data_IF_337322205654
#
_entry.id   IF_337322205654
#
_cell.length_a   1.000
_cell.length_b   1.000
_cell.length_c   1.000
_cell.angle_alpha   90.00
_cell.angle_beta   90.00
_cell.angle_gamma   90.00
#
_symmetry.space_group_name_H-M   'P 1'
#
loop_
_entity.id
_entity.type
_entity.pdbx_description
1 polymer ?
#
# COMPACT_ATOMS: atom_id res chain seq x y z
N UNK A 1 -6.60 5.41 70.35
CA UNK A 1 -5.64 5.17 69.20
C UNK A 1 -6.13 4.79 68.08
N UNK A 2 -6.86 4.69 66.93
CA UNK A 2 -7.35 4.47 66.25
C UNK A 2 -6.17 3.77 65.06
N UNK A 3 -6.24 2.38 64.63
CA UNK A 3 -5.57 1.40 63.61
C UNK A 3 -6.13 2.02 62.26
N UNK A 4 -5.48 3.05 61.20
CA UNK A 4 -5.85 3.20 59.87
C UNK A 4 -5.59 1.72 59.07
N UNK A 5 -6.38 1.09 58.26
CA UNK A 5 -6.56 -0.06 57.74
C UNK A 5 -5.85 0.67 56.20
N UNK A 6 -4.77 0.49 55.68
CA UNK A 6 -4.24 0.58 54.06
C UNK A 6 -4.68 -0.49 53.85
N UNK A 7 -5.73 -0.59 52.86
CA UNK A 7 -5.75 -1.30 51.32
C UNK A 7 -5.40 -1.00 50.43
N UNK A 8 -4.02 -1.97 50.27
CA UNK A 8 -3.72 -1.39 48.35
C UNK A 8 -4.52 -2.29 47.34
N UNK A 9 -5.03 -1.37 46.64
CA UNK A 9 -5.65 -2.01 45.44
C UNK A 9 -4.40 -2.10 44.55
N UNK A 10 -3.82 -3.49 44.21
CA UNK A 10 -3.15 -3.84 43.40
C UNK A 10 -3.88 -4.21 41.96
N UNK A 11 -3.72 -3.29 41.41
CA UNK A 11 -4.72 -3.22 39.90
C UNK A 11 -3.52 -4.18 38.85
N UNK A 12 -4.02 -5.33 38.57
CA UNK A 12 -3.11 -6.13 37.67
C UNK A 12 -3.95 -6.30 36.87
N UNK A 13 -2.83 -4.81 36.12
CA UNK A 13 -2.88 -5.06 34.39
C UNK A 13 -2.68 -6.64 34.07
N UNK A 14 -3.46 -7.21 32.83
CA UNK A 14 -2.69 -8.75 32.37
C UNK A 14 -1.76 -8.19 31.32
N UNK A 15 -0.82 -8.86 31.80
CA UNK A 15 0.41 -8.35 30.72
C UNK A 15 0.11 -9.48 29.72
N UNK A 16 -0.48 -9.01 29.00
CA UNK A 16 -0.70 -9.91 27.07
C UNK A 16 0.82 -9.84 26.79
N UNK A 17 0.97 -11.20 27.49
CA UNK A 17 2.02 -11.96 26.16
C UNK A 17 2.05 -11.84 24.77
N UNK A 18 2.20 -11.10 24.24
CA UNK A 18 2.88 -11.47 22.86
C UNK A 18 3.74 -12.74 22.78
N UNK A 19 3.05 -13.91 22.55
CA UNK A 19 3.98 -14.33 21.89
C UNK A 19 4.92 -14.36 20.93
N UNK A 20 5.95 -13.69 20.65
CA UNK A 20 6.81 -13.70 19.23
C UNK A 20 7.14 -14.47 19.24
N UNK A 21 6.89 -15.14 17.62
CA UNK A 21 6.89 -16.30 16.96
C UNK A 21 9.10 -16.27 17.19
N UNK A 22 10.05 -16.91 17.43
CA UNK A 22 11.47 -17.06 17.11
C UNK A 22 11.08 -17.63 15.51
N UNK A 23 12.02 -17.01 14.55
CA UNK A 23 12.23 -17.71 13.90
C UNK A 23 13.78 -18.06 13.41
N UNK A 24 14.22 -19.23 13.43
CA UNK A 24 15.52 -19.84 13.11
C UNK A 24 16.08 -20.18 11.65
N UNK A 25 16.27 -19.57 11.14
CA UNK A 25 16.56 -19.74 9.76
C UNK A 25 18.37 -20.06 9.62
N UNK A 26 18.45 -21.18 9.06
CA UNK A 26 20.05 -21.85 8.94
C UNK A 26 20.17 -21.02 8.02
N UNK A 27 21.35 -20.99 7.73
CA UNK A 27 22.72 -19.85 7.08
C UNK A 27 22.72 -20.34 5.79
N UNK A 28 22.36 -21.55 5.44
CA UNK A 28 22.83 -22.19 3.83
C UNK A 28 21.62 -22.06 3.55
N UNK A 29 20.59 -21.52 3.96
CA UNK A 29 18.62 -21.56 3.72
C UNK A 29 18.40 -20.05 3.22
N UNK A 30 18.86 -19.18 4.13
CA UNK A 30 19.37 -17.92 4.05
C UNK A 30 19.81 -17.47 2.70
N UNK A 31 20.91 -17.94 1.97
CA UNK A 31 21.97 -17.98 0.90
C UNK A 31 20.88 -18.07 -0.29
N UNK A 32 20.45 -19.38 -0.37
CA UNK A 32 19.92 -19.93 -1.18
C UNK A 32 18.56 -19.40 -1.63
N UNK A 33 17.85 -18.65 -0.34
CA UNK A 33 16.82 -17.55 -0.91
C UNK A 33 16.95 -16.61 -1.27
N UNK A 34 18.57 -15.73 -1.25
CA UNK A 34 19.24 -14.70 -1.70
C UNK A 34 19.31 -15.00 -3.60
N UNK A 35 19.74 -16.33 -3.56
CA UNK A 35 20.28 -16.86 -5.14
C UNK A 35 18.90 -17.16 -5.44
N UNK A 36 17.69 -17.87 -5.28
CA UNK A 36 16.62 -17.94 -5.76
C UNK A 36 15.84 -16.64 -6.28
N UNK A 37 15.97 -15.49 -5.27
CA UNK A 37 15.25 -14.53 -5.45
C UNK A 37 16.25 -13.85 -6.23
N UNK A 38 17.03 -13.59 -6.84
CA UNK A 38 18.01 -12.63 -7.90
C UNK A 38 17.61 -13.64 -9.41
N UNK A 39 17.00 -15.28 -9.09
CA UNK A 39 16.49 -15.61 -10.51
C UNK A 39 15.41 -15.53 -10.51
N UNK A 40 14.48 -14.68 -9.33
CA UNK A 40 12.82 -14.78 -9.39
C UNK A 40 12.86 -13.61 -10.53
N UNK A 41 14.10 -12.32 -9.94
CA UNK A 41 13.69 -10.98 -10.48
C UNK A 41 14.06 -11.01 -11.76
N UNK A 42 15.19 -11.57 -12.86
CA UNK A 42 15.52 -11.71 -13.84
C UNK A 42 14.28 -12.19 -14.54
N UNK A 43 13.63 -13.85 -14.01
CA UNK A 43 12.00 -14.04 -14.06
C UNK A 43 11.28 -13.07 -14.54
N UNK A 44 10.96 -12.32 -13.93
CA UNK A 44 10.03 -10.97 -13.75
C UNK A 44 10.43 -10.29 -15.01
N UNK A 45 11.99 -9.95 -15.16
CA UNK A 45 11.90 -8.86 -16.06
C UNK A 45 12.27 -9.88 -17.48
N UNK A 46 12.24 -10.97 -17.48
CA UNK A 46 11.23 -11.52 -18.77
C UNK A 46 9.84 -12.35 -18.90
N UNK A 47 9.09 -11.63 -18.17
CA UNK A 47 7.35 -11.63 -17.94
C UNK A 47 7.19 -13.09 -17.94
N UNK A 48 8.47 -13.95 -17.22
CA UNK A 48 8.17 -15.30 -16.63
C UNK A 48 7.29 -15.58 -15.38
N UNK A 49 5.98 -15.04 -15.45
CA UNK A 49 5.44 -14.53 -13.91
C UNK A 49 5.37 -15.92 -13.26
N UNK A 50 5.03 -16.77 -13.90
CA UNK A 50 4.27 -17.96 -13.19
C UNK A 50 5.64 -18.55 -12.69
N UNK A 51 6.69 -19.15 -12.98
CA UNK A 51 7.88 -19.68 -12.41
C UNK A 51 8.37 -18.55 -11.54
N UNK A 52 8.31 -17.84 -11.53
CA UNK A 52 8.99 -16.39 -10.74
C UNK A 52 8.36 -16.62 -9.66
N UNK A 53 7.19 -16.29 -9.57
CA UNK A 53 5.66 -16.61 -8.64
C UNK A 53 6.22 -18.24 -7.41
N UNK A 54 6.35 -19.21 -8.36
CA UNK A 54 7.10 -20.96 -7.61
C UNK A 54 8.07 -20.79 -6.61
N UNK A 55 8.82 -19.75 -7.42
CA UNK A 55 10.41 -19.50 -6.80
C UNK A 55 9.69 -19.39 -5.34
N UNK A 56 9.51 -17.92 -5.79
CA UNK A 56 8.57 -17.23 -4.09
C UNK A 56 8.26 -17.88 -3.37
N UNK A 57 7.14 -18.69 -3.83
CA UNK A 57 6.42 -19.61 -2.79
C UNK A 57 7.37 -20.43 -1.61
N UNK A 58 8.45 -21.21 -2.72
CA UNK A 58 9.39 -21.90 -2.59
C UNK A 58 10.29 -21.18 -1.15
N UNK A 59 10.78 -19.96 -1.32
CA UNK A 59 11.27 -19.28 -0.58
C UNK A 59 10.66 -18.80 0.81
N UNK A 60 9.35 -18.38 0.77
CA UNK A 60 8.70 -17.83 1.91
C UNK A 60 8.42 -19.17 2.82
N UNK A 61 8.13 -20.35 2.00
CA UNK A 61 7.91 -21.37 2.72
C UNK A 61 9.49 -21.59 3.50
N UNK A 62 10.65 -21.94 2.93
CA UNK A 62 12.18 -22.44 3.87
C UNK A 62 12.21 -21.24 4.63
N UNK A 63 12.41 -20.01 4.04
CA UNK A 63 12.72 -18.67 4.81
C UNK A 63 12.16 -17.50 4.92
N UNK A 64 10.81 -17.82 5.67
CA UNK A 64 9.35 -16.85 6.06
C UNK A 64 10.14 -15.45 6.45
N UNK A 65 11.50 -15.08 6.77
CA UNK A 65 11.63 -14.19 7.18
C UNK A 65 12.37 -13.32 6.27
N UNK A 66 12.44 -13.97 5.20
CA UNK A 66 13.47 -13.10 3.94
C UNK A 66 11.89 -12.44 3.41
N UNK A 67 12.47 -11.13 3.73
CA UNK A 67 11.36 -10.21 2.96
C UNK A 67 10.89 -9.51 1.90
N UNK A 68 12.39 -10.02 1.05
CA UNK A 68 12.54 -9.60 -0.66
C UNK A 68 11.31 -10.56 -1.46
N UNK A 69 11.00 -11.79 -0.96
CA UNK A 69 10.56 -12.67 -1.38
C UNK A 69 8.92 -12.43 -1.45
N UNK A 70 8.50 -11.80 -0.44
CA UNK A 70 6.78 -11.40 -0.27
C UNK A 70 6.53 -10.11 -1.27
N UNK A 71 7.23 -9.61 -1.53
CA UNK A 71 7.64 -8.06 -2.45
C UNK A 71 7.96 -8.81 -3.71
N UNK A 72 8.67 -9.38 -3.90
CA UNK A 72 8.63 -10.44 -5.82
C UNK A 72 7.47 -11.20 -5.37
N UNK A 73 6.90 -12.13 -4.86
CA UNK A 73 5.40 -12.81 -5.15
C UNK A 73 4.29 -11.89 -5.34
N UNK A 74 4.60 -10.58 -5.16
CA UNK A 74 3.65 -9.67 -5.15
C UNK A 74 4.19 -9.34 -6.88
N UNK A 75 4.86 -8.79 -7.17
CA UNK A 75 5.24 -8.48 -8.37
C UNK A 75 4.88 -9.31 -9.18
N UNK A 76 5.47 -10.75 -9.56
CA UNK A 76 5.27 -12.06 -10.22
C UNK A 76 3.52 -12.50 -9.87
N UNK A 77 2.92 -13.06 -8.91
CA UNK A 77 1.96 -13.27 -8.85
C UNK A 77 0.97 -12.62 -8.85
N UNK A 78 0.89 -11.27 -8.66
CA UNK A 78 -0.47 -10.50 -9.40
C UNK A 78 -0.63 -10.67 -10.29
N UNK A 79 0.21 -11.12 -11.40
CA UNK A 79 0.14 -10.81 -12.76
C UNK A 79 -0.64 -12.71 -13.34
N UNK A 80 -0.29 -12.93 -12.36
CA UNK A 80 -1.08 -15.00 -12.72
C UNK A 80 -2.57 -14.97 -12.00
N UNK A 81 -3.75 -14.89 -13.02
CA UNK A 81 -4.69 -14.89 -12.57
C UNK A 81 -5.36 -15.80 -11.23
N UNK A 82 -4.77 -17.50 -11.16
CA UNK A 82 -4.86 -18.17 -10.21
C UNK A 82 -4.24 -18.66 -8.95
N UNK A 83 -3.11 -17.46 -9.24
CA UNK A 83 -2.55 -16.89 -7.73
C UNK A 83 -2.47 -16.05 -7.05
N UNK A 84 -3.62 -14.51 -7.61
CA UNK A 84 -4.41 -13.53 -6.73
C UNK A 84 -4.69 -13.65 -5.85
N UNK A 85 -4.77 -14.52 -4.84
CA UNK A 85 -5.90 -14.56 -3.74
C UNK A 85 -4.73 -15.34 -3.15
N UNK A 86 -3.94 -16.06 -3.53
CA UNK A 86 -3.01 -16.72 -2.91
C UNK A 86 -1.75 -15.85 -2.06
N UNK A 87 -1.37 -13.83 -3.33
CA UNK A 87 -0.53 -13.48 -3.01
C UNK A 87 -1.01 -12.35 -2.27
N UNK A 88 -2.63 -12.54 -2.16
CA UNK A 88 -3.24 -11.52 -0.68
C UNK A 88 -2.80 -12.64 0.41
N UNK A 89 -3.17 -13.80 0.97
CA UNK A 89 -3.11 -14.53 1.53
C UNK A 89 -1.51 -14.03 2.49
N UNK A 90 -0.84 -14.26 1.76
CA UNK A 90 0.54 -14.40 1.55
C UNK A 90 1.05 -13.03 2.41
N UNK A 91 0.35 -11.61 1.56
CA UNK A 91 0.88 -10.07 2.24
C UNK A 91 0.44 -10.28 3.39
N UNK A 92 -0.86 -10.85 4.00
CA UNK A 92 -1.68 -10.62 5.47
C UNK A 92 -0.31 -11.53 6.28
N UNK A 93 0.15 -12.77 5.73
CA UNK A 93 0.95 -13.55 7.18
C UNK A 93 2.50 -13.00 6.84
N UNK A 94 3.04 -12.53 5.23
CA UNK A 94 4.14 -11.63 5.55
C UNK A 94 3.71 -10.20 6.79
N UNK A 95 2.98 -9.64 7.00
CA UNK A 95 2.49 -8.71 7.92
C UNK A 95 2.22 -9.06 9.22
N UNK A 96 2.31 -10.28 9.61
CA UNK A 96 2.44 -10.43 11.56
C UNK A 96 4.08 -11.05 11.23
N UNK A 97 5.18 -10.97 10.41
CA UNK A 97 6.12 -10.75 10.60
C UNK A 97 7.07 -9.89 10.68
N UNK A 98 6.98 -8.96 9.66
CA UNK A 98 7.04 -7.87 9.19
C UNK A 98 5.89 -6.41 9.58
N UNK A 99 6.00 -6.20 11.35
CA UNK A 99 5.13 -5.38 11.55
C UNK A 99 5.26 -4.25 11.25
N UNK A 100 4.35 -3.31 10.84
CA UNK A 100 4.01 -1.93 10.22
C UNK A 100 5.32 -2.05 9.09
N UNK A 101 5.29 -2.82 8.01
CA UNK A 101 5.54 -2.32 6.94
C UNK A 101 4.62 -1.94 5.84
N UNK A 102 5.38 -0.97 5.51
CA UNK A 102 4.26 0.29 4.71
C UNK A 102 4.58 -0.20 3.26
N UNK A 103 5.69 -0.66 2.57
CA UNK A 103 5.44 -1.18 1.34
C UNK A 103 4.66 -2.39 1.23
N UNK A 104 4.36 -3.36 2.25
CA UNK A 104 3.91 -4.29 1.86
C UNK A 104 2.32 -4.42 2.24
N UNK A 105 2.13 -3.31 2.96
CA UNK A 105 0.65 -2.76 3.28
C UNK A 105 -0.10 -2.08 2.03
N UNK A 106 1.20 -1.33 1.16
CA UNK A 106 0.72 -1.22 0.11
C UNK A 106 0.89 -1.58 -1.21
N UNK A 107 1.08 -2.43 -1.28
CA UNK A 107 1.36 -3.58 -2.15
C UNK A 107 -0.21 -4.65 -2.07
N UNK A 108 -0.27 -4.94 -0.64
CA UNK A 108 -1.70 -5.01 -0.33
C UNK A 108 -2.81 -4.85 -0.44
N UNK A 109 -2.39 -3.13 -0.59
CA UNK A 109 -3.95 -2.60 -1.02
C UNK A 109 -3.71 -2.42 -2.58
N UNK A 110 -2.57 -2.32 -3.19
CA UNK A 110 -2.91 -2.50 -4.65
C UNK A 110 -3.56 -3.58 -5.48
N UNK A 111 -3.25 -4.72 -4.85
CA UNK A 111 -3.82 -6.14 -5.43
C UNK A 111 -5.46 -5.95 -4.84
N UNK A 112 -5.78 -5.75 -3.84
CA UNK A 112 -6.93 -5.48 -3.44
C UNK A 112 -7.95 -4.59 -4.24
N UNK A 113 -7.62 -2.93 -4.81
CA UNK A 113 -7.73 -2.49 -5.57
C UNK A 113 -8.01 -2.97 -6.48
N UNK A 114 -7.09 -3.76 -7.11
CA UNK A 114 -7.53 -4.68 -8.87
C UNK A 114 -8.46 -5.41 -8.78
N UNK A 115 -8.78 -6.39 -7.48
CA UNK A 115 -9.30 -7.73 -7.21
C UNK A 115 -10.94 -6.89 -7.23
N UNK A 116 -11.28 -5.33 -6.96
CA UNK A 116 -12.11 -4.65 -6.63
C UNK A 116 -13.01 -4.79 -5.16
N UNK A 117 -11.57 -4.82 -4.15
CA UNK A 117 -11.84 -4.96 -2.79
C UNK A 117 -11.53 -3.69 -2.29
N UNK A 118 -12.59 -2.92 -2.48
CA UNK A 118 -12.28 -1.42 -2.31
C UNK A 118 -11.98 -1.20 -0.92
N UNK A 119 -12.89 -1.39 -0.29
CA UNK A 119 -13.05 -0.86 1.38
C UNK A 119 -11.62 -1.36 2.25
N UNK A 120 -10.80 -3.11 1.80
CA UNK A 120 -9.99 -3.28 2.17
C UNK A 120 -8.83 -2.81 1.73
N UNK A 121 -8.99 -2.68 0.69
CA UNK A 121 -7.45 -1.69 -0.07
C UNK A 121 -7.74 -0.33 0.88
N UNK A 122 -8.64 0.22 0.87
CA UNK A 122 -8.73 1.71 1.63
C UNK A 122 -7.93 1.09 2.83
N UNK A 123 -8.18 0.42 3.38
CA UNK A 123 -7.58 0.08 4.72
C UNK A 123 -5.89 -0.11 4.48
N UNK A 124 -6.11 -0.83 3.96
CA UNK A 124 -4.37 -1.80 3.74
C UNK A 124 -3.39 -0.25 3.19
N UNK A 125 -4.07 0.69 2.62
CA UNK A 125 -3.65 2.18 2.42
C UNK A 125 -3.38 2.84 3.05
N UNK A 126 -4.20 2.70 4.33
CA UNK A 126 -4.63 4.09 5.61
C UNK A 126 -2.82 3.09 6.69
N UNK A 127 -3.13 1.87 6.78
CA UNK A 127 -2.17 1.26 7.45
C UNK A 127 -0.38 1.63 6.80
N UNK A 128 -0.56 1.72 5.96
CA UNK A 128 1.04 2.25 4.63
C UNK A 128 1.22 3.28 5.13
N UNK A 129 -0.02 4.48 4.66
CA UNK A 129 0.30 5.69 5.53
C UNK A 129 0.51 5.82 6.78
N UNK A 130 0.34 4.92 7.66
CA UNK A 130 0.41 5.27 9.03
C UNK A 130 1.71 4.94 9.36
N UNK A 131 2.61 3.75 9.15
CA UNK A 131 3.33 2.90 8.75
C UNK A 131 4.51 4.31 8.36
N UNK A 132 4.06 4.67 7.20
CA UNK A 132 4.92 5.72 6.49
C UNK A 132 5.73 6.77 7.25
N UNK A 133 5.03 7.36 8.34
CA UNK A 133 5.94 8.01 9.43
C UNK A 133 6.60 7.68 10.51
N UNK A 134 6.76 6.63 10.85
CA UNK A 134 7.83 5.52 11.51
C UNK A 134 8.99 5.64 10.88
N UNK A 135 9.23 5.25 9.51
CA UNK A 135 10.31 4.07 9.15
C UNK A 135 11.00 5.20 8.63
N UNK A 136 10.99 6.67 8.59
CA UNK A 136 12.05 7.46 8.60
C UNK A 136 12.54 7.88 7.36
N UNK A 137 12.09 8.78 6.23
CA UNK A 137 12.99 9.35 5.11
C UNK A 137 13.41 8.58 4.05
N UNK A 138 12.91 8.95 2.65
CA UNK A 138 13.67 8.92 1.62
C UNK A 138 13.01 7.42 0.77
N UNK A 139 11.23 7.38 0.84
CA UNK A 139 10.33 6.60 0.16
C UNK A 139 9.79 7.43 -0.97
N UNK A 140 10.04 7.30 -1.72
CA UNK A 140 9.83 7.64 -3.51
C UNK A 140 8.16 7.27 -3.20
N UNK A 141 7.55 6.50 -2.80
CA UNK A 141 6.43 6.20 -3.21
C UNK A 141 5.09 6.66 -2.55
N UNK A 142 5.24 7.60 -0.90
CA UNK A 142 4.25 7.93 -0.11
C UNK A 142 3.07 8.74 -0.89
N UNK A 143 3.19 9.64 -2.01
CA UNK A 143 2.15 10.13 -3.01
C UNK A 143 1.80 9.26 -3.21
N UNK A 144 2.32 7.63 -3.92
CA UNK A 144 1.26 6.78 -4.32
C UNK A 144 0.39 6.42 -3.33
N UNK A 145 0.87 6.21 -2.20
CA UNK A 145 -0.19 5.64 -1.14
C UNK A 145 -1.03 6.71 -1.46
N UNK A 146 -1.40 7.65 -1.04
CA UNK A 146 -2.23 8.74 -0.76
C UNK A 146 -3.09 8.45 -2.11
N UNK A 147 -2.26 9.17 -3.14
CA UNK A 147 -2.75 8.94 -4.64
C UNK A 147 -4.09 7.46 -4.63
N UNK A 148 -4.06 6.28 -4.44
CA UNK A 148 -4.21 4.78 -4.87
C UNK A 148 -5.41 5.15 -3.69
N UNK A 149 -5.07 5.33 -2.37
CA UNK A 149 -6.12 5.66 -1.47
C UNK A 149 -7.12 6.40 -2.22
N UNK A 150 -6.83 7.43 -1.88
CA UNK A 150 -7.92 8.91 -3.16
C UNK A 150 -8.44 7.84 -4.41
N UNK A 151 -7.83 7.16 -5.17
CA UNK A 151 -8.21 6.52 -5.98
C UNK A 151 -9.49 5.27 -5.63
N UNK A 152 -9.40 4.80 -4.40
CA UNK A 152 -10.21 3.93 -4.13
C UNK A 152 -11.49 5.14 -3.25
N UNK A 153 -11.44 5.93 -2.62
CA UNK A 153 -12.09 6.93 -2.07
C UNK A 153 -13.10 7.63 -3.33
N UNK A 154 -12.27 7.71 -4.40
CA UNK A 154 -13.13 8.12 -5.88
C UNK A 154 -13.92 6.92 -6.39
N UNK A 155 -13.52 6.08 -6.43
CA UNK A 155 -13.99 4.58 -6.80
C UNK A 155 -15.52 4.68 -6.32
N UNK A 156 -15.39 5.06 -4.75
CA UNK A 156 -16.51 4.77 -3.74
C UNK A 156 -17.46 6.26 -3.78
N UNK A 157 -17.38 7.51 -4.59
CA UNK A 157 -17.96 8.56 -4.45
C UNK A 157 -17.58 9.29 -3.65
N UNK A 158 -16.72 9.21 -2.25
CA UNK A 158 -16.43 9.39 -1.36
C UNK A 158 -15.34 10.57 -1.97
N UNK A 159 -16.03 11.25 -2.72
CA UNK A 159 -14.84 12.64 -3.08
C UNK A 159 -14.20 13.73 -1.84
N UNK A 160 -15.04 13.97 -1.63
CA UNK A 160 -14.80 14.91 0.27
C UNK A 160 -13.69 14.45 0.73
N UNK A 161 -12.92 12.95 0.95
CA UNK A 161 -12.04 11.97 1.23
C UNK A 161 -10.64 12.13 0.39
N UNK A 162 -11.44 11.64 -0.76
CA UNK A 162 -10.05 11.69 -1.90
C UNK A 162 -9.64 12.76 -1.99
N UNK A 163 -10.02 14.67 -1.72
CA UNK A 163 -9.36 15.45 -2.12
C UNK A 163 -8.14 15.79 -1.26
N UNK A 164 -8.27 15.67 0.26
CA UNK A 164 -7.05 15.81 0.83
C UNK A 164 -6.16 14.76 0.56
N UNK A 165 -5.84 13.29 -0.08
CA UNK A 165 -5.44 12.69 -0.04
C UNK A 165 -4.50 12.64 -1.45
N UNK A 166 -5.61 13.33 -2.80
CA UNK A 166 -4.55 13.83 -3.90
C UNK A 166 -3.80 15.17 -3.43
N UNK A 167 -4.37 15.64 -2.72
CA UNK A 167 -3.56 17.13 -2.15
C UNK A 167 -2.62 16.75 -1.50
N UNK A 168 -2.59 15.98 -1.10
CA UNK A 168 -0.64 15.61 -0.33
C UNK A 168 -0.09 15.01 -1.26
N UNK A 169 -0.95 14.18 -2.18
CA UNK A 169 0.08 13.48 -2.90
C UNK A 169 0.80 14.26 -4.00
N UNK A 170 0.00 14.99 -4.54
CA UNK A 170 0.38 16.33 -5.21
C UNK A 170 1.39 17.55 -4.90
N UNK A 171 1.39 17.51 -3.17
CA UNK A 171 2.62 18.31 -2.65
C UNK A 171 4.22 17.35 -2.50
N UNK A 172 4.02 16.26 -2.56
CA UNK A 172 4.90 15.45 -2.61
C UNK A 172 5.50 15.25 -4.50
N UNK A 173 4.53 15.12 -5.40
CA UNK A 173 4.90 14.79 -6.68
C UNK A 173 3.65 16.58 -7.44
N UNK A 174 4.49 17.06 -7.52
CA UNK A 174 3.72 18.51 -7.95
C UNK A 174 3.08 18.53 -9.54
N UNK A 175 4.08 17.97 -10.35
CA UNK A 175 3.57 17.58 -11.76
C UNK A 175 3.37 16.23 -12.20
N UNK A 176 2.26 15.54 -11.45
CA UNK A 176 1.53 14.59 -12.05
C UNK A 176 0.29 14.62 -12.36
N UNK A 177 -0.04 14.29 -13.71
CA UNK A 177 -1.09 15.03 -13.98
C UNK A 177 -2.30 14.11 -14.00
N UNK A 178 -1.86 12.63 -13.22
CA UNK A 178 -3.44 11.87 -13.42
C UNK A 178 -3.84 12.36 -11.88
N UNK A 179 -2.82 12.10 -11.11
CA UNK A 179 -3.70 12.85 -9.32
C UNK A 179 -4.41 14.39 -9.79
N UNK A 180 -3.68 15.28 -10.43
CA UNK A 180 -4.60 16.43 -10.65
C UNK A 180 -5.84 16.49 -11.30
N UNK A 181 -5.53 15.48 -12.42
CA UNK A 181 -7.35 14.71 -13.19
C UNK A 181 -7.99 14.19 -12.44
N UNK A 182 -7.69 13.22 -11.27
CA UNK A 182 -8.61 12.35 -11.06
C UNK A 182 -8.89 14.06 -9.24
N UNK A 183 -7.91 14.66 -9.04
CA UNK A 183 -8.39 16.00 -7.67
C UNK A 183 -9.58 16.75 -8.33
N UNK A 184 -9.35 17.43 -9.70
CA UNK A 184 -10.20 18.20 -10.58
C UNK A 184 -11.87 17.51 -10.33
N UNK A 185 -11.53 16.27 -10.66
CA UNK A 185 -13.08 15.70 -11.17
C UNK A 185 -13.43 15.24 -9.64
N UNK A 186 -13.32 15.54 -8.24
CA UNK A 186 -13.51 15.44 -7.04
C UNK A 186 -13.78 16.94 -6.87
N UNK A 187 -13.15 17.92 -7.13
CA UNK A 187 -13.63 18.92 -7.03
C UNK A 187 -14.65 19.62 -7.76
N UNK A 188 -15.02 18.81 -9.02
CA UNK A 188 -16.55 19.07 -9.88
C UNK A 188 -17.02 18.97 -9.33
N UNK A 189 -17.31 17.52 -8.75
CA UNK A 189 -18.21 16.57 -8.05
C UNK A 189 -19.02 16.81 -6.33
N UNK A 190 -17.51 17.72 -5.52
CA UNK A 190 -18.12 18.79 -4.45
C UNK A 190 -18.42 20.03 -5.24
N UNK A 191 -19.37 20.46 -6.35
CA UNK A 191 -18.96 21.52 -6.66
C UNK A 191 -18.14 23.03 -6.46
N UNK A 192 -17.03 22.41 -6.77
CA UNK A 192 -15.84 23.63 -6.72
C UNK A 192 -15.12 23.86 -7.93
N UNK A 193 -16.06 24.25 -8.82
CA UNK A 193 -15.67 23.97 -10.50
C UNK A 193 -14.44 25.07 -10.89
N UNK A 194 -14.22 26.04 -9.93
CA UNK A 194 -13.18 26.98 -10.32
C UNK A 194 -12.01 26.07 -10.15
N UNK A 195 -11.63 25.57 -9.30
CA UNK A 195 -11.08 24.50 -8.70
C UNK A 195 -10.42 23.07 -9.71
N UNK A 196 -11.47 22.62 -9.54
CA UNK A 196 -11.59 21.57 -10.92
C UNK A 196 -10.96 21.89 -12.14
N UNK A 197 -11.06 23.00 -12.94
CA UNK A 197 -11.01 23.94 -13.83
C UNK A 197 -9.46 23.85 -13.58
N UNK A 198 -8.94 24.68 -12.72
CA UNK A 198 -7.62 25.27 -12.28
C UNK A 198 -6.76 23.72 -12.73
N UNK A 199 -7.08 22.55 -11.67
CA UNK A 199 -6.39 21.06 -11.88
C UNK A 199 -6.41 20.51 -12.97
N UNK A 200 -7.57 20.59 -14.03
CA UNK A 200 -7.39 20.01 -15.73
C UNK A 200 -6.16 20.86 -16.33
N UNK A 201 -6.88 22.21 -16.43
CA UNK A 201 -5.64 23.36 -17.17
C UNK A 201 -4.64 22.70 -16.68
N UNK A 202 -3.52 22.60 -15.33
CA UNK A 202 -2.65 22.25 -14.74
C UNK A 202 -2.17 20.34 -15.38
N UNK A 203 -3.18 19.75 -15.63
CA UNK A 203 -2.89 18.34 -15.83
C UNK A 203 -2.61 18.47 -17.77
N UNK A 204 -3.33 19.24 -18.29
CA UNK A 204 -2.80 19.33 -19.74
C UNK A 204 -1.31 20.11 -19.84
N UNK A 205 -1.13 20.99 -19.04
CA UNK A 205 0.38 21.58 -18.75
C UNK A 205 1.05 20.64 -18.67
N UNK A 206 1.17 19.34 -18.33
CA UNK A 206 1.73 18.48 -17.79
C UNK A 206 1.68 17.07 -18.46
N UNK A 207 0.98 17.50 -19.56
CA UNK A 207 0.76 15.79 -20.83
C UNK A 207 -0.39 15.40 -20.89
N UNK A 208 -0.91 15.28 -19.81
CA UNK A 208 -2.34 14.53 -20.03
C UNK A 208 -3.37 15.48 -20.43
N UNK A 209 -3.48 15.27 -21.76
CA UNK A 209 -4.43 15.50 -23.13
C UNK A 209 -5.63 15.55 -22.95
N UNK A 210 -5.84 14.07 -22.12
CA UNK A 210 -7.57 13.47 -22.00
C UNK A 210 -8.15 14.79 -21.19
N UNK A 211 -7.35 15.71 -20.17
CA UNK A 211 -8.00 16.41 -19.04
C UNK A 211 -8.83 17.31 -20.00
N UNK A 212 -8.23 17.78 -21.32
CA UNK A 212 -9.11 18.92 -22.41
C UNK A 212 -10.66 18.49 -22.10
N UNK A 213 -11.12 17.36 -22.68
CA UNK A 213 -12.17 16.91 -22.38
C UNK A 213 -13.03 17.92 -21.43
N UNK A 214 -12.60 17.26 -20.03
CA UNK A 214 -13.25 17.95 -18.54
C UNK A 214 -13.05 19.73 -18.86
N UNK A 215 -12.19 20.03 -19.76
CA UNK A 215 -12.44 21.78 -19.85
C UNK A 215 -13.44 22.42 -20.73
N UNK A 216 -13.26 21.61 -21.99
CA UNK A 216 -14.47 21.80 -23.08
C UNK A 216 -15.73 21.30 -22.11
N UNK A 217 -16.06 20.68 -21.25
CA UNK A 217 -17.29 20.24 -21.01
C UNK A 217 -17.80 21.11 -19.85
N UNK A 218 -16.73 21.29 -18.91
CA UNK A 218 -17.04 21.91 -17.48
C UNK A 218 -16.54 23.49 -16.85
N UNK A 219 -15.58 23.99 -18.53
CA UNK A 219 -14.64 25.42 -17.68
C UNK A 219 -15.12 26.32 -18.51
N UNK A 220 -16.32 26.70 -19.38
CA UNK A 220 -17.10 27.55 -19.82
C UNK A 220 -17.87 27.90 -19.06
#
# INVERSE_FOLDING_TARGET
MIKLNLSFFFLIFPLVAHSQMIYDVDSEVRENSIVINKVAMEMIEDENYEKAANLMELVIKDDPTFHPAYLNFYRAGSQVASKKEKVIQTLREGLKIFEEDDEMSYYLGNILQRENRIEEAIKAYSDAIDYSKINGEDYPLVWAYHFNRGNCFLKSNQFNKAIPDYSYALSLSPDNPDILTNRGFCYYKTKQKSEACLDWNEAVRFGNKNSSKYIQSFCQ
#
